data_IF_628942219069
#
_entry.id   IF_628942219069
#
_cell.length_a   1.000
_cell.length_b   1.000
_cell.length_c   1.000
_cell.angle_alpha   90.00
_cell.angle_beta   90.00
_cell.angle_gamma   90.00
#
_symmetry.space_group_name_H-M   'P 1'
#
loop_
_entity.id
_entity.type
_entity.pdbx_description
1 polymer ?
#
# COMPACT_ATOMS: atom_id res chain seq x y z
N UNK A 1 -33.49 -8.72 -68.65
CA UNK A 1 -33.78 -9.05 -67.23
C UNK A 1 -32.68 -10.08 -66.81
N UNK A 2 -31.52 -10.02 -67.09
CA UNK A 2 -30.48 -11.10 -66.39
C UNK A 2 -29.13 -10.03 -65.69
N UNK A 3 -29.88 -8.65 -66.68
CA UNK A 3 -28.36 -7.48 -65.61
C UNK A 3 -29.16 -6.89 -64.50
N UNK A 4 -31.00 -6.89 -64.25
CA UNK A 4 -31.49 -6.50 -63.10
C UNK A 4 -31.65 -7.30 -62.02
N UNK A 5 -31.38 -8.73 -62.15
CA UNK A 5 -30.86 -9.78 -60.92
C UNK A 5 -29.74 -9.32 -60.71
N UNK A 6 -28.28 -9.38 -61.28
CA UNK A 6 -27.27 -9.53 -60.56
C UNK A 6 -26.62 -8.20 -60.18
N UNK A 7 -27.62 -6.97 -60.80
CA UNK A 7 -27.48 -5.56 -59.84
C UNK A 7 -28.28 -5.75 -58.40
N UNK A 8 -29.35 -6.99 -57.75
CA UNK A 8 -29.88 -6.70 -56.65
C UNK A 8 -28.84 -8.00 -55.56
N UNK A 9 -28.00 -8.47 -56.38
CA UNK A 9 -27.51 -9.62 -55.65
C UNK A 9 -25.97 -8.91 -55.16
N UNK A 10 -25.44 -7.72 -55.52
CA UNK A 10 -23.99 -7.73 -55.10
C UNK A 10 -24.68 -6.20 -53.88
N UNK A 11 -25.96 -5.51 -53.51
CA UNK A 11 -26.18 -4.86 -52.11
C UNK A 11 -25.94 -6.16 -51.23
N UNK A 12 -26.64 -7.09 -51.25
CA UNK A 12 -26.65 -8.45 -50.51
C UNK A 12 -25.91 -9.18 -50.00
N UNK A 13 -24.75 -9.35 -50.66
CA UNK A 13 -23.43 -10.02 -50.62
C UNK A 13 -22.42 -8.98 -49.79
N UNK A 14 -22.40 -7.61 -49.85
CA UNK A 14 -21.80 -6.80 -48.83
C UNK A 14 -22.27 -6.50 -47.98
N UNK A 15 -23.72 -6.42 -47.82
CA UNK A 15 -23.88 -5.89 -46.63
C UNK A 15 -24.29 -6.27 -45.18
N UNK A 16 -23.77 -7.78 -45.60
CA UNK A 16 -24.93 -8.84 -43.95
C UNK A 16 -23.54 -9.73 -43.10
N UNK A 17 -22.79 -10.12 -44.68
CA UNK A 17 -21.61 -11.12 -43.97
C UNK A 17 -20.65 -9.98 -43.47
N UNK A 18 -20.03 -8.73 -43.79
CA UNK A 18 -18.81 -7.95 -43.37
C UNK A 18 -18.98 -7.40 -42.06
N UNK A 19 -20.18 -6.92 -41.78
CA UNK A 19 -20.58 -6.16 -40.38
C UNK A 19 -20.43 -7.20 -39.13
N UNK A 20 -20.53 -8.06 -38.91
CA UNK A 20 -19.94 -8.55 -37.53
C UNK A 20 -18.51 -9.04 -37.25
N UNK A 21 -17.83 -9.21 -38.91
CA UNK A 21 -16.31 -9.06 -38.88
C UNK A 21 -16.02 -7.84 -38.55
N UNK A 22 -16.40 -6.90 -38.89
CA UNK A 22 -16.11 -5.18 -38.70
C UNK A 22 -16.15 -5.03 -37.13
N UNK A 23 -17.28 -5.24 -36.52
CA UNK A 23 -17.72 -4.79 -35.54
C UNK A 23 -16.99 -6.15 -34.31
N UNK A 24 -16.47 -6.98 -34.37
CA UNK A 24 -15.54 -8.08 -33.59
C UNK A 24 -14.10 -7.10 -34.23
N UNK A 25 -13.66 -6.34 -35.37
CA UNK A 25 -12.26 -6.27 -35.58
C UNK A 25 -12.52 -4.59 -34.93
N UNK A 26 -13.53 -3.93 -34.60
CA UNK A 26 -13.66 -2.92 -34.17
C UNK A 26 -13.44 -2.56 -32.91
N UNK A 27 -14.49 -3.99 -32.31
CA UNK A 27 -13.94 -4.08 -30.64
C UNK A 27 -12.61 -4.71 -30.26
N UNK A 28 -12.30 -5.26 -31.46
CA UNK A 28 -11.08 -6.22 -30.54
C UNK A 28 -9.70 -4.75 -31.23
N UNK A 29 -10.00 -3.49 -31.65
CA UNK A 29 -9.11 -2.16 -32.06
C UNK A 29 -9.46 -1.32 -31.25
N UNK A 30 -10.56 -1.39 -30.05
CA UNK A 30 -10.45 -0.70 -28.96
C UNK A 30 -10.06 -1.35 -27.83
N UNK A 31 -9.84 -2.73 -27.62
CA UNK A 31 -9.40 -3.53 -26.96
C UNK A 31 -7.92 -3.38 -26.54
N UNK A 32 -7.32 -3.24 -28.21
CA UNK A 32 -6.06 -3.38 -28.55
C UNK A 32 -5.19 -1.96 -28.33
N UNK A 33 -5.61 -0.88 -29.09
CA UNK A 33 -5.09 0.40 -29.12
C UNK A 33 -4.97 1.08 -27.57
N UNK A 34 -3.77 1.51 -27.17
CA UNK A 34 -3.19 2.51 -26.39
C UNK A 34 -3.46 3.53 -26.72
N UNK A 35 -3.53 4.04 -27.85
CA UNK A 35 -3.96 5.82 -28.09
C UNK A 35 -5.07 5.38 -28.90
N UNK A 36 -5.63 6.44 -28.98
CA UNK A 36 -7.25 6.79 -29.70
C UNK A 36 -7.25 6.91 -31.09
N UNK A 37 -5.84 7.73 -31.66
CA UNK A 37 -5.66 8.19 -32.62
C UNK A 37 -5.20 7.38 -34.34
N UNK A 38 -5.29 5.98 -34.02
CA UNK A 38 -5.28 5.14 -35.14
C UNK A 38 -6.65 4.57 -35.57
N UNK A 39 -7.52 4.35 -34.43
CA UNK A 39 -9.18 3.84 -34.42
C UNK A 39 -9.80 5.02 -35.26
N UNK A 40 -9.57 5.94 -34.33
CA UNK A 40 -10.45 7.41 -35.62
C UNK A 40 -9.51 7.56 -36.60
N UNK A 41 -8.42 6.82 -37.38
CA UNK A 41 -8.17 7.12 -38.63
C UNK A 41 -8.71 6.03 -39.61
N UNK A 42 -9.21 4.62 -39.16
CA UNK A 42 -9.69 3.67 -39.21
C UNK A 42 -10.94 3.97 -39.70
N UNK A 43 -11.86 4.18 -38.60
CA UNK A 43 -12.95 5.05 -38.83
C UNK A 43 -13.72 6.37 -39.84
N UNK A 44 -12.33 6.93 -39.68
CA UNK A 44 -12.30 8.00 -40.88
C UNK A 44 -12.64 7.74 -42.08
N UNK A 45 -11.64 6.70 -42.70
CA UNK A 45 -11.00 5.85 -43.60
C UNK A 45 -12.10 5.31 -44.34
N UNK A 46 -13.03 4.46 -43.17
CA UNK A 46 -14.12 3.57 -43.49
C UNK A 46 -14.99 4.78 -44.72
N UNK A 47 -15.21 5.81 -43.49
CA UNK A 47 -16.54 6.69 -43.79
C UNK A 47 -16.35 7.42 -45.05
N UNK A 48 -14.70 7.56 -45.29
CA UNK A 48 -14.74 8.33 -46.65
C UNK A 48 -14.47 7.19 -47.68
N UNK A 49 -14.03 5.98 -47.93
CA UNK A 49 -14.27 4.94 -48.93
C UNK A 49 -15.82 4.36 -48.84
N UNK A 50 -16.95 4.55 -47.67
CA UNK A 50 -18.44 4.57 -48.06
C UNK A 50 -18.97 5.77 -48.47
N UNK A 51 -18.37 7.38 -48.61
CA UNK A 51 -19.01 8.37 -49.18
C UNK A 51 -18.64 8.02 -50.68
N UNK A 52 -17.22 8.33 -50.93
CA UNK A 52 -16.53 7.49 -52.32
C UNK A 52 -17.74 6.41 -52.96
N UNK A 53 -18.13 5.30 -52.33
CA UNK A 53 -18.48 4.26 -53.19
C UNK A 53 -20.13 5.01 -53.25
N UNK A 54 -20.90 5.39 -52.63
CA UNK A 54 -22.56 5.91 -52.76
C UNK A 54 -21.81 7.38 -54.21
N UNK A 55 -20.93 7.80 -54.09
CA UNK A 55 -20.84 9.08 -55.25
C UNK A 55 -20.53 7.84 -56.48
N UNK A 56 -20.27 7.07 -56.62
CA UNK A 56 -19.60 6.76 -57.81
C UNK A 56 -20.63 5.70 -58.35
N UNK A 57 -21.75 5.39 -57.73
CA UNK A 57 -22.99 4.06 -57.90
C UNK A 57 -23.77 5.13 -58.65
N UNK A 58 -24.38 6.28 -58.15
CA UNK A 58 -25.41 7.08 -58.26
C UNK A 58 -26.76 6.42 -58.02
N UNK A 59 -26.62 5.58 -57.14
CA UNK A 59 -27.94 5.14 -55.90
C UNK A 59 -28.99 5.96 -55.26
N UNK A 60 -29.96 5.95 -55.38
CA UNK A 60 -30.67 6.90 -54.52
C UNK A 60 -29.90 7.36 -52.82
N UNK A 61 -29.74 8.48 -52.77
CA UNK A 61 -28.75 9.29 -50.95
C UNK A 61 -29.64 9.01 -50.38
N UNK A 62 -30.75 9.10 -50.15
CA UNK A 62 -31.51 8.80 -48.84
C UNK A 62 -31.39 7.88 -47.66
N UNK A 63 -32.02 6.33 -48.28
CA UNK A 63 -31.94 5.38 -47.70
C UNK A 63 -30.42 4.25 -47.81
N UNK A 64 -29.48 5.24 -48.74
CA UNK A 64 -28.22 4.65 -48.35
C UNK A 64 -27.36 5.41 -47.39
N UNK A 65 -27.24 6.24 -47.16
CA UNK A 65 -27.19 7.53 -46.20
C UNK A 65 -27.25 6.93 -44.56
N UNK A 66 -28.60 6.28 -44.44
CA UNK A 66 -29.49 5.90 -43.39
C UNK A 66 -28.52 5.16 -43.00
N UNK A 67 -28.87 4.05 -44.13
CA UNK A 67 -27.51 2.84 -43.50
C UNK A 67 -26.55 2.62 -43.46
N UNK A 68 -25.89 3.56 -44.17
CA UNK A 68 -24.73 3.68 -43.53
C UNK A 68 -24.00 4.35 -42.47
N UNK A 69 -25.03 5.41 -42.19
CA UNK A 69 -25.10 6.10 -40.86
C UNK A 69 -25.31 5.23 -39.63
N UNK A 70 -26.43 4.12 -39.75
CA UNK A 70 -26.94 3.50 -38.61
C UNK A 70 -25.71 2.40 -38.49
N UNK A 71 -24.77 1.81 -39.57
CA UNK A 71 -24.06 0.62 -39.70
C UNK A 71 -22.79 1.25 -39.03
N UNK A 72 -22.13 2.09 -39.68
CA UNK A 72 -21.27 3.24 -38.78
C UNK A 72 -21.26 3.22 -37.23
N UNK A 73 -22.50 4.05 -36.55
CA UNK A 73 -22.83 4.26 -35.20
C UNK A 73 -22.89 2.88 -34.15
N UNK A 74 -23.93 2.35 -35.18
CA UNK A 74 -24.21 0.91 -34.30
C UNK A 74 -23.06 -0.16 -34.57
N UNK A 75 -22.20 -0.70 -35.87
CA UNK A 75 -21.02 -0.84 -35.83
C UNK A 75 -19.70 -0.73 -35.60
N UNK A 76 -19.60 0.30 -35.09
CA UNK A 76 -18.67 0.47 -35.14
C UNK A 76 -17.92 1.58 -34.05
N UNK A 77 -19.34 2.45 -33.61
CA UNK A 77 -19.08 3.45 -32.60
C UNK A 77 -19.57 3.10 -31.07
N UNK A 78 -20.40 2.08 -31.50
CA UNK A 78 -21.29 1.72 -29.70
C UNK A 78 -20.48 0.34 -29.38
N UNK A 79 -19.54 -0.23 -30.06
CA UNK A 79 -18.78 -1.10 -29.92
C UNK A 79 -17.62 -0.69 -29.34
N UNK A 80 -17.06 0.09 -29.40
CA UNK A 80 -15.79 0.85 -29.61
C UNK A 80 -15.73 1.88 -28.33
N UNK A 81 -17.08 2.38 -27.81
CA UNK A 81 -17.11 2.89 -26.68
C UNK A 81 -17.61 1.60 -25.42
N UNK A 82 -18.24 0.73 -25.84
CA UNK A 82 -18.29 -0.47 -25.11
C UNK A 82 -16.79 -0.88 -24.68
N UNK A 83 -16.06 -1.30 -25.76
CA UNK A 83 -14.63 -1.53 -24.86
C UNK A 83 -13.81 -0.73 -24.60
N UNK A 84 -14.01 0.26 -24.54
CA UNK A 84 -12.89 1.80 -23.91
C UNK A 84 -13.89 1.17 -22.19
N UNK A 85 -15.31 1.31 -22.24
CA UNK A 85 -15.76 1.29 -21.12
C UNK A 85 -15.64 -0.50 -19.87
N UNK A 86 -15.56 -1.08 -20.31
CA UNK A 86 -15.29 -2.20 -20.14
C UNK A 86 -13.40 -2.16 -19.40
N UNK A 87 -12.52 -1.77 -20.96
CA UNK A 87 -11.19 -1.74 -20.29
C UNK A 87 -11.19 -0.64 -19.15
N UNK A 88 -11.90 0.36 -19.14
CA UNK A 88 -11.99 1.33 -17.72
C UNK A 88 -12.26 0.63 -16.29
N UNK A 89 -13.37 0.19 -16.77
CA UNK A 89 -13.91 -0.36 -15.55
C UNK A 89 -13.28 -1.39 -14.77
N UNK A 90 -11.93 -2.62 -15.96
CA UNK A 90 -11.18 -3.31 -15.30
C UNK A 90 -10.41 -2.52 -14.32
N UNK A 91 -9.94 -1.42 -15.32
CA UNK A 91 -8.86 -0.89 -14.14
C UNK A 91 -9.12 -0.33 -13.25
N UNK A 92 -10.34 0.07 -13.22
CA UNK A 92 -11.12 0.56 -11.73
C UNK A 92 -11.03 -0.69 -10.65
N UNK A 93 -11.75 -1.71 -11.34
CA UNK A 93 -11.66 -2.53 -10.29
C UNK A 93 -10.39 -3.70 -9.45
N UNK A 94 -9.55 -3.50 -10.76
CA UNK A 94 -7.89 -3.91 -10.01
C UNK A 94 -7.39 -2.85 -9.14
N UNK A 95 -7.72 -1.65 -9.67
CA UNK A 95 -7.12 -0.37 -9.03
C UNK A 95 -7.50 -0.55 -7.45
N UNK A 96 -9.41 -0.76 -7.48
CA UNK A 96 -9.90 -1.40 -5.88
C UNK A 96 -9.52 -2.22 -5.39
N UNK A 97 -9.20 -3.42 -5.63
CA UNK A 97 -9.08 -4.30 -5.66
C UNK A 97 -7.05 -4.38 -4.68
N UNK A 98 -6.63 -3.69 -5.40
CA UNK A 98 -5.11 -3.59 -4.48
C UNK A 98 -5.10 -2.22 -3.62
N UNK A 99 -6.52 -1.69 -3.48
CA UNK A 99 -6.67 -0.20 -2.31
C UNK A 99 -7.31 -1.02 -1.63
N UNK A 100 -8.56 -1.92 -1.72
CA UNK A 100 -9.17 -3.27 -0.41
C UNK A 100 -7.74 -4.30 0.14
N UNK A 101 -7.09 -4.90 -0.58
CA UNK A 101 -6.14 -5.33 0.07
C UNK A 101 -4.69 -4.07 0.73
N UNK A 102 -4.40 -3.10 0.49
CA UNK A 102 -3.83 -2.61 1.37
C UNK A 102 -4.51 -2.08 2.65
N UNK A 103 -5.31 -1.60 2.45
CA UNK A 103 -6.56 -1.25 3.38
C UNK A 103 -6.64 -2.26 4.61
N UNK A 104 -7.06 -3.50 4.54
CA UNK A 104 -7.19 -4.71 5.22
C UNK A 104 -5.79 -5.14 5.79
N UNK A 105 -4.43 -5.28 5.51
CA UNK A 105 -3.31 -4.92 5.31
C UNK A 105 -2.70 -4.00 6.67
N UNK A 106 -3.23 -2.62 6.25
CA UNK A 106 -3.18 -1.40 7.60
C UNK A 106 -3.93 -1.71 8.60
N UNK A 107 -5.61 -2.26 8.36
CA UNK A 107 -6.30 -2.44 9.33
C UNK A 107 -5.77 -3.70 10.60
N UNK A 108 -4.94 -5.04 10.03
CA UNK A 108 -4.38 -6.18 10.90
C UNK A 108 -3.23 -5.22 11.38
N UNK A 109 -2.02 -4.46 10.60
CA UNK A 109 -1.10 -4.04 11.48
C UNK A 109 -1.53 -3.00 12.37
N UNK A 110 -3.02 -1.85 12.32
CA UNK A 110 -3.54 -1.63 13.42
C UNK A 110 -3.99 -2.30 14.67
N UNK A 111 -4.66 -3.55 13.94
CA UNK A 111 -5.28 -4.19 15.37
C UNK A 111 -4.01 -4.76 16.36
N UNK A 112 -3.01 -5.12 15.52
CA UNK A 112 -2.19 -5.61 16.21
C UNK A 112 -1.37 -4.70 17.61
N UNK A 113 -0.94 -3.23 16.73
CA UNK A 113 -0.42 -2.35 17.57
C UNK A 113 -1.80 -1.92 18.81
N UNK A 114 -2.44 -2.20 18.45
CA UNK A 114 -3.43 -1.39 19.15
C UNK A 114 -3.52 -2.59 20.48
N UNK A 115 -3.70 -3.90 20.05
CA UNK A 115 -3.89 -5.09 21.25
C UNK A 115 -2.07 -5.05 21.76
N UNK A 116 -1.10 -4.56 20.93
CA UNK A 116 0.36 -4.67 21.65
C UNK A 116 -0.06 -3.40 22.72
N UNK A 117 -0.36 -1.95 22.68
CA UNK A 117 -0.36 -0.98 23.11
C UNK A 117 -1.13 -1.00 24.47
N UNK A 118 -2.58 -1.54 24.20
CA UNK A 118 -3.54 -2.06 25.27
C UNK A 118 -3.06 -3.22 26.36
N UNK A 119 -1.64 -4.03 25.55
CA UNK A 119 -1.10 -5.05 26.95
C UNK A 119 -0.17 -4.14 27.61
N UNK A 120 1.10 -3.89 27.18
CA UNK A 120 1.81 -2.35 27.55
C UNK A 120 0.62 -1.39 28.76
N UNK A 121 0.05 -0.72 28.24
CA UNK A 121 -0.59 -0.16 29.44
C UNK A 121 -1.09 -0.77 30.21
N UNK A 122 -1.86 -2.12 30.41
CA UNK A 122 -2.06 -3.18 31.29
C UNK A 122 -1.16 -3.25 32.33
N UNK A 123 -0.12 -3.94 31.53
CA UNK A 123 1.39 -3.82 32.43
C UNK A 123 1.92 -2.77 33.06
N UNK A 124 1.96 -1.80 32.52
CA UNK A 124 1.92 -0.87 33.38
C UNK A 124 0.90 0.03 34.69
N UNK A 125 -0.14 -0.22 34.45
CA UNK A 125 -1.44 0.19 35.46
C UNK A 125 -1.41 -1.07 36.58
N UNK A 126 -0.85 -1.98 36.44
CA UNK A 126 -0.62 -3.61 37.07
C UNK A 126 0.73 -3.15 37.76
N UNK A 127 1.72 -2.77 37.18
CA UNK A 127 3.10 -2.39 37.88
C UNK A 127 2.89 -1.26 39.27
N UNK A 128 2.21 0.07 38.33
CA UNK A 128 1.72 0.81 39.47
C UNK A 128 0.37 0.68 40.73
N UNK A 129 -0.14 -0.24 40.75
CA UNK A 129 -1.11 -0.48 41.63
C UNK A 129 -0.41 -1.57 41.91
N UNK A 130 0.55 -2.50 41.81
CA UNK A 130 1.26 -3.49 42.84
C UNK A 130 2.41 -2.93 43.29
N UNK A 131 3.18 -2.07 42.72
CA UNK A 131 3.88 -0.87 43.66
C UNK A 131 3.66 -0.27 44.71
N UNK A 132 2.40 0.63 44.57
CA UNK A 132 1.63 1.11 45.42
C UNK A 132 1.29 0.24 46.90
N UNK A 133 1.00 -1.15 46.42
CA UNK A 133 0.25 -2.08 47.81
C UNK A 133 1.28 -2.24 48.47
N UNK A 134 2.74 -2.92 47.91
CA UNK A 134 3.89 -3.34 47.77
C UNK A 134 4.68 -2.23 49.28
N UNK A 135 4.95 -0.84 48.59
CA UNK A 135 4.92 0.37 49.41
C UNK A 135 4.08 0.64 50.66
N UNK A 136 2.58 0.62 50.80
CA UNK A 136 1.92 0.44 51.75
C UNK A 136 2.39 -0.43 52.52
N UNK A 137 2.32 -1.73 52.18
CA UNK A 137 3.06 -3.33 53.01
C UNK A 137 4.12 -2.95 53.78
N UNK A 138 5.59 -2.27 53.00
CA UNK A 138 6.28 -1.89 53.78
C UNK A 138 6.63 -0.92 54.73
N UNK A 139 5.73 0.39 54.46
CA UNK A 139 5.81 1.15 55.76
C UNK A 139 4.56 0.95 56.66
N UNK A 140 3.68 -0.11 56.75
CA UNK A 140 3.05 -0.92 57.79
C UNK A 140 3.64 -1.43 58.60
N UNK A 141 4.84 -1.95 57.93
CA UNK A 141 5.72 -3.05 58.83
C UNK A 141 6.54 -2.10 59.42
N UNK A 142 7.16 -0.84 58.63
CA UNK A 142 7.68 0.26 59.57
C UNK A 142 7.25 0.33 60.67
N UNK A 143 6.19 0.88 60.35
CA UNK A 143 5.17 1.35 61.41
C UNK A 143 5.31 0.34 62.80
N UNK A 144 4.75 -0.61 62.49
CA UNK A 144 4.34 -2.00 63.43
C UNK A 144 6.52 -2.38 63.92
N UNK A 145 7.55 -2.25 63.22
CA UNK A 145 8.81 -2.54 64.09
C UNK A 145 9.30 -1.16 64.71
N UNK A 146 8.63 -0.30 64.86
CA UNK A 146 8.83 0.76 65.69
C UNK A 146 7.68 1.17 67.03
N UNK A 147 6.48 0.78 67.15
CA UNK A 147 5.65 0.58 67.50
C UNK A 147 5.95 0.40 69.04
N UNK A 148 5.89 0.78 69.92
CA UNK A 148 5.82 0.29 71.83
C UNK A 148 5.12 -0.63 72.30
N UNK A 149 5.94 -1.52 72.89
CA UNK A 149 5.37 -2.55 73.62
C UNK A 149 5.13 -3.72 73.05
N UNK A 150 5.73 -3.84 71.74
CA UNK A 150 5.94 -5.21 70.53
C UNK A 150 7.12 -5.77 71.57
N UNK A 151 6.91 -7.37 71.56
CA UNK A 151 8.12 -8.22 71.92
C UNK A 151 8.93 -8.18 71.10
N UNK A 152 10.27 -8.34 71.67
CA UNK A 152 11.82 -8.38 70.51
C UNK A 152 11.62 -9.62 69.22
N UNK A 153 10.82 -10.63 69.39
CA UNK A 153 10.28 -11.50 68.17
C UNK A 153 9.56 -11.09 67.15
N UNK A 154 8.45 -10.31 67.45
CA UNK A 154 7.67 -9.43 66.65
C UNK A 154 7.99 -8.50 65.65
N UNK A 155 9.11 -7.42 66.59
CA UNK A 155 9.40 -6.57 65.90
C UNK A 155 10.81 -7.31 65.10
N UNK A 156 11.15 -8.53 65.46
CA UNK A 156 12.49 -9.04 64.36
C UNK A 156 11.19 -9.29 63.10
N UNK A 157 9.84 -9.95 62.93
CA UNK A 157 9.03 -10.39 62.36
C UNK A 157 8.61 -9.43 61.07
N UNK A 158 8.88 -8.09 61.86
CA UNK A 158 7.89 -6.84 60.87
C UNK A 158 9.46 -6.03 60.25
N UNK A 159 10.58 -5.94 60.64
CA UNK A 159 11.64 -6.12 60.01
C UNK A 159 12.28 -6.66 58.67
N UNK A 160 11.85 -8.79 58.97
CA UNK A 160 12.15 -9.01 57.91
C UNK A 160 11.01 -8.86 56.73
N UNK A 161 9.27 -8.64 57.36
CA UNK A 161 8.61 -8.38 56.31
C UNK A 161 8.55 -6.86 55.53
N UNK A 162 8.97 -5.94 56.31
CA UNK A 162 10.05 -4.81 55.73
C UNK A 162 10.76 -5.00 54.60
N UNK A 163 11.32 -5.63 54.96
CA UNK A 163 12.41 -6.11 53.64
C UNK A 163 12.18 -6.75 52.79
N UNK A 164 11.51 -8.24 53.03
CA UNK A 164 10.72 -8.93 52.13
C UNK A 164 10.24 -7.74 50.84
N UNK A 165 8.63 -7.02 51.66
CA UNK A 165 8.50 -6.45 50.81
C UNK A 165 9.28 -5.27 49.25
N UNK A 166 10.33 -4.75 50.19
CA UNK A 166 11.27 -3.99 49.36
C UNK A 166 11.69 -4.74 48.45
N UNK A 167 12.43 -5.83 49.02
CA UNK A 167 12.78 -6.93 47.65
C UNK A 167 12.15 -7.28 46.25
N UNK A 168 11.17 -7.30 46.99
CA UNK A 168 9.76 -7.70 46.28
C UNK A 168 9.57 -6.55 44.97
N UNK A 169 9.93 -5.30 45.45
CA UNK A 169 9.40 -4.08 44.27
C UNK A 169 10.76 -3.89 43.91
N UNK A 170 11.65 -3.86 44.20
CA UNK A 170 12.84 -3.90 43.40
C UNK A 170 13.28 -5.11 42.61
N UNK A 171 12.73 -6.37 42.32
CA UNK A 171 12.81 -7.46 41.83
C UNK A 171 12.22 -7.15 40.23
N UNK A 172 10.62 -6.69 40.81
CA UNK A 172 9.88 -5.88 39.94
C UNK A 172 10.47 -4.64 39.32
N UNK A 173 10.79 -3.72 39.28
CA UNK A 173 11.23 -2.74 38.52
C UNK A 173 12.41 -3.47 37.85
N UNK A 174 13.25 -4.09 38.41
CA UNK A 174 14.36 -4.98 37.39
C UNK A 174 13.60 -5.39 36.41
N UNK A 175 12.60 -6.42 36.33
CA UNK A 175 11.70 -7.23 35.12
C UNK A 175 11.35 -5.88 34.11
N UNK A 176 10.83 -4.99 34.63
CA UNK A 176 10.11 -3.61 33.39
C UNK A 176 11.10 -3.00 33.33
N UNK A 177 12.20 -2.73 33.88
CA UNK A 177 13.43 -2.03 33.32
C UNK A 177 14.13 -2.98 32.04
N UNK A 178 14.45 -4.20 31.92
CA UNK A 178 14.47 -4.86 30.88
C UNK A 178 13.96 -4.87 29.90
N UNK A 179 12.37 -4.69 29.85
CA UNK A 179 11.38 -4.70 28.78
C UNK A 179 11.48 -3.43 28.37
N UNK A 180 11.46 -2.56 28.83
CA UNK A 180 11.78 -0.89 28.56
C UNK A 180 12.92 -0.36 27.90
N UNK A 181 14.26 -1.15 28.17
CA UNK A 181 15.31 -1.33 27.46
C UNK A 181 15.41 -1.75 25.78
N UNK A 182 14.27 -2.71 25.52
CA UNK A 182 14.04 -3.55 24.61
C UNK A 182 13.24 -2.40 23.40
N UNK A 183 12.39 -1.67 24.44
CA UNK A 183 11.54 -1.16 23.53
C UNK A 183 11.75 0.31 23.08
N UNK A 184 12.66 1.04 23.78
CA UNK A 184 13.94 2.04 23.17
C UNK A 184 14.03 1.95 21.99
N UNK A 185 13.64 2.59 20.61
CA UNK A 185 14.06 2.85 19.77
C UNK A 185 15.97 3.14 19.75
N UNK A 186 16.47 2.04 19.57
CA UNK A 186 18.47 2.71 19.77
C UNK A 186 18.48 4.17 19.01
N UNK A 187 19.59 4.81 19.81
CA UNK A 187 19.69 6.31 19.69
C UNK A 187 19.62 6.40 18.09
N UNK A 188 18.62 6.88 17.42
CA UNK A 188 18.85 7.48 15.63
C UNK A 188 20.08 8.27 15.78
N UNK A 189 20.28 9.54 16.78
CA UNK A 189 20.81 10.65 16.54
C UNK A 189 22.35 9.42 16.19
N UNK A 190 23.23 9.72 15.15
CA UNK A 190 24.68 9.67 14.84
C UNK A 190 25.20 9.56 16.07
N UNK A 191 26.06 8.86 16.78
CA UNK A 191 26.96 9.01 17.11
C UNK A 191 27.91 10.07 17.18
N UNK A 192 28.36 10.86 17.20
CA UNK A 192 29.46 11.85 16.18
C UNK A 192 30.80 11.57 15.91
N UNK A 193 30.92 9.91 16.45
CA UNK A 193 32.12 8.95 16.11
C UNK A 193 32.04 9.12 14.52
N UNK A 194 33.57 9.24 13.86
CA UNK A 194 34.17 8.98 12.54
C UNK A 194 33.97 7.42 12.35
N UNK A 195 33.62 7.13 11.53
CA UNK A 195 33.71 5.51 10.69
C UNK A 195 35.06 5.22 11.12
N UNK A 196 36.27 6.25 11.25
CA UNK A 196 37.49 5.58 11.48
C UNK A 196 37.44 4.83 13.07
N UNK A 197 36.27 5.55 14.00
CA UNK A 197 36.36 5.14 15.46
C UNK A 197 35.53 4.07 15.29
N UNK A 198 34.58 3.87 14.39
CA UNK A 198 33.76 2.46 14.90
C UNK A 198 34.55 1.17 14.07
N UNK A 199 35.92 1.93 13.40
CA UNK A 199 36.44 0.51 12.68
C UNK A 199 37.38 0.29 13.89
N UNK A 200 38.44 1.41 14.22
CA UNK A 200 39.34 1.11 15.66
C UNK A 200 38.69 0.15 16.64
N UNK A 201 37.08 0.45 17.03
CA UNK A 201 36.81 -0.10 18.29
C UNK A 201 36.48 -1.74 17.58
N UNK A 202 35.96 -2.08 16.60
CA UNK A 202 35.51 -3.38 16.07
C UNK A 202 37.00 -4.12 15.91
N UNK A 203 38.16 -3.37 15.62
CA UNK A 203 39.60 -4.28 15.64
C UNK A 203 40.12 -4.41 16.87
N UNK A 204 39.82 -3.48 18.21
CA UNK A 204 40.22 -3.73 19.33
C UNK A 204 39.39 -4.92 20.48
N UNK A 205 37.97 -5.08 19.51
CA UNK A 205 37.11 -6.05 19.66
C UNK A 205 37.42 -7.41 19.07
N UNK A 206 38.60 -7.69 18.03
CA UNK A 206 39.13 -8.53 17.88
C UNK A 206 38.55 -9.19 16.26
N UNK A 207 37.54 -8.12 15.89
CA UNK A 207 37.47 -8.14 14.81
C UNK A 207 37.55 -7.77 13.45
N UNK A 208 38.17 -8.90 12.59
CA UNK A 208 39.16 -8.39 11.60
C UNK A 208 38.35 -7.35 10.33
N UNK A 209 39.02 -6.42 10.62
CA UNK A 209 37.58 -5.43 10.08
C UNK A 209 38.62 -4.31 9.03
N UNK A 210 38.33 -4.70 7.59
CA UNK A 210 39.45 -3.98 6.54
C UNK A 210 38.27 -2.61 6.38
N UNK A 211 38.78 -1.48 6.15
CA UNK A 211 38.20 -0.18 5.99
C UNK A 211 39.07 0.44 4.63
N UNK A 212 38.41 0.55 3.68
CA UNK A 212 38.93 1.21 2.15
C UNK A 212 38.43 2.76 1.94
N UNK A 213 38.81 4.19 2.12
CA UNK A 213 38.02 5.39 2.34
C UNK A 213 37.94 5.37 0.75
N UNK A 214 36.83 5.57 0.27
CA UNK A 214 36.23 6.04 -0.84
C UNK A 214 36.33 7.24 -1.40
N UNK A 215 37.55 7.88 -1.07
CA UNK A 215 38.18 9.19 -1.21
C UNK A 215 37.26 10.25 -2.94
N UNK A 216 35.68 9.54 -3.11
CA UNK A 216 35.44 10.82 -3.98
C UNK A 216 33.57 10.66 -3.94
N UNK A 217 33.33 11.27 -2.84
CA UNK A 217 31.51 11.65 -3.56
C UNK A 217 31.49 12.89 -2.42
N UNK A 218 31.34 14.09 -2.93
CA UNK A 218 30.89 15.16 -2.07
C UNK A 218 30.03 14.90 -1.15
N UNK A 219 30.02 14.96 0.42
CA UNK A 219 29.43 15.10 1.38
C UNK A 219 27.98 15.40 0.91
N UNK A 220 26.77 14.92 1.33
CA UNK A 220 24.92 15.40 1.34
C UNK A 220 25.68 16.38 2.39
N UNK A 221 24.95 17.72 1.68
CA UNK A 221 24.38 18.41 2.34
C UNK A 221 23.39 18.21 3.22
N UNK A 222 23.99 18.34 5.12
CA UNK A 222 22.86 18.07 5.78
C UNK A 222 21.11 19.06 5.85
N UNK A 223 21.17 20.00 5.27
CA UNK A 223 20.02 20.69 4.37
C UNK A 223 19.42 20.44 3.69
N UNK A 224 19.40 19.82 3.30
CA UNK A 224 18.91 19.33 1.64
C UNK A 224 17.85 18.31 1.62
N UNK A 225 17.48 17.61 2.80
CA UNK A 225 16.17 16.41 2.54
C UNK A 225 14.62 17.43 2.09
N UNK A 226 14.89 18.09 0.70
CA UNK A 226 13.67 18.01 0.06
C UNK A 226 13.29 17.83 -0.81
N UNK A 227 11.93 16.60 -1.51
CA UNK A 227 11.34 15.54 -1.89
C UNK A 227 12.21 15.81 -3.46
N UNK A 228 12.75 14.56 -3.96
CA UNK A 228 12.91 14.00 -5.42
C UNK A 228 12.73 12.57 -5.36
N UNK A 229 11.54 12.29 -5.01
CA UNK A 229 11.65 10.66 -5.63
C UNK A 229 11.19 10.49 -6.82
N UNK A 230 12.52 10.54 -7.50
CA UNK A 230 12.45 9.77 -9.37
C UNK A 230 12.80 8.11 -9.24
N UNK A 231 11.48 7.51 -9.04
CA UNK A 231 11.42 6.18 -9.70
C UNK A 231 12.01 6.24 -11.03
N UNK A 232 12.93 5.03 -12.34
CA UNK A 232 13.14 4.68 -12.86
C UNK A 232 13.36 3.02 -13.18
#
# INVERSE_FOLDING_TARGET
MVSMCMRRIVPALFSVSYGPALGVLALLLGLRAPRARPAVAAFAAVGVAGTARIALTGADPAPEWLVMTGTLLFGCVFPWLGGRYWRQSRALAEAGWLRAARLEDEQRHAEERARLRERARIAQDMHDSLGHELSLIALRAGALQVAPGLAAEHRAAAADLRAAAADATDRLHRIIGVLREADEPAPLTPAGESVADLVARAAESGLPVRWEPSDTAPAPDPAGVDGRLLHR
#
